data_IF_577162097258
#
_entry.id   IF_577162097258
#
_cell.length_a   1.000
_cell.length_b   1.000
_cell.length_c   1.000
_cell.angle_alpha   90.00
_cell.angle_beta   90.00
_cell.angle_gamma   90.00
#
_symmetry.space_group_name_H-M   'P 1'
#
loop_
_entity.id
_entity.type
_entity.pdbx_description
1 polymer ?
#
# COMPACT_ATOMS: atom_id res chain seq x y z
N UNK A 1 4.48 13.90 15.71
CA UNK A 1 4.95 12.22 15.49
C UNK A 1 4.71 11.54 15.70
N UNK A 2 3.30 10.68 15.82
CA UNK A 2 3.56 9.65 17.04
C UNK A 2 4.40 8.45 16.06
N UNK A 3 5.62 8.14 16.69
CA UNK A 3 6.12 6.74 16.33
C UNK A 3 4.88 5.65 16.69
N UNK A 4 5.21 4.49 16.32
CA UNK A 4 4.99 3.00 16.70
C UNK A 4 5.83 2.07 17.05
N UNK A 5 6.55 1.44 17.98
CA UNK A 5 7.12 0.43 17.87
C UNK A 5 6.57 -0.72 17.02
N UNK A 6 7.51 -1.45 16.48
CA UNK A 6 7.02 -2.51 15.75
C UNK A 6 7.21 -3.67 17.08
N UNK A 7 5.99 -4.57 16.87
CA UNK A 7 5.36 -5.69 17.85
C UNK A 7 7.00 -6.72 18.33
N UNK A 8 7.34 -6.75 19.47
CA UNK A 8 8.18 -7.94 19.89
C UNK A 8 6.99 -9.25 19.24
N UNK A 9 7.57 -10.32 17.81
CA UNK A 9 7.26 -11.35 17.80
C UNK A 9 8.13 -12.17 18.84
N UNK A 10 7.45 -13.40 19.50
CA UNK A 10 7.95 -14.47 20.15
C UNK A 10 8.15 -14.82 19.14
N UNK A 11 9.31 -16.08 19.76
CA UNK A 11 10.00 -17.37 18.35
C UNK A 11 8.31 -18.80 18.77
N UNK A 12 7.51 -18.26 18.31
CA UNK A 12 6.61 -19.60 18.24
C UNK A 12 6.54 -20.45 16.75
N UNK A 13 7.08 -21.48 16.83
CA UNK A 13 6.89 -21.78 15.14
C UNK A 13 5.53 -22.17 14.43
N UNK A 14 4.34 -21.32 14.89
CA UNK A 14 3.32 -21.24 14.20
C UNK A 14 2.64 -20.13 14.15
N UNK A 15 2.43 -19.79 13.09
CA UNK A 15 2.19 -18.35 12.94
C UNK A 15 1.81 -17.32 14.19
N UNK A 16 1.54 -15.80 13.55
CA UNK A 16 0.98 -15.20 14.50
C UNK A 16 0.23 -14.05 14.24
N UNK A 17 -0.68 -13.62 14.80
CA UNK A 17 -1.46 -12.61 14.63
C UNK A 17 -1.44 -11.32 15.22
N UNK A 18 -1.72 -9.98 14.69
CA UNK A 18 -1.90 -9.15 15.39
C UNK A 18 -3.23 -7.88 14.97
N UNK A 19 -4.05 -7.72 15.65
CA UNK A 19 -5.25 -6.69 15.80
C UNK A 19 -5.01 -4.96 16.12
N UNK A 20 -4.99 -4.06 16.24
CA UNK A 20 -4.73 -2.77 16.05
C UNK A 20 -5.24 -1.63 15.01
N UNK A 21 -5.52 -0.84 15.78
CA UNK A 21 -5.86 0.24 15.22
C UNK A 21 -5.17 1.85 15.62
N UNK A 22 -4.87 2.36 14.49
CA UNK A 22 -3.86 3.19 14.16
C UNK A 22 -4.60 4.42 13.42
N UNK A 23 -4.16 5.66 14.31
CA UNK A 23 -4.67 7.05 14.13
C UNK A 23 -4.22 7.78 12.58
N UNK A 24 -4.92 8.51 11.57
CA UNK A 24 -4.40 8.99 10.45
C UNK A 24 -2.69 9.66 10.85
N UNK A 25 -2.41 9.95 9.85
CA UNK A 25 -0.48 10.42 9.82
C UNK A 25 0.28 9.70 11.02
N UNK A 26 -0.03 8.25 11.54
CA UNK A 26 0.66 7.63 12.33
C UNK A 26 2.01 7.05 11.47
N UNK A 27 3.39 6.52 11.63
CA UNK A 27 4.18 5.92 10.84
C UNK A 27 4.79 5.22 11.84
N UNK A 28 5.03 3.94 11.19
CA UNK A 28 6.05 3.06 11.40
C UNK A 28 6.74 2.97 10.98
N UNK A 29 8.29 3.02 11.76
CA UNK A 29 9.62 3.45 11.15
C UNK A 29 10.27 2.34 10.17
N UNK A 30 11.24 2.37 9.58
CA UNK A 30 11.82 1.07 8.35
C UNK A 30 11.47 0.08 9.69
N UNK A 31 11.56 -1.00 9.20
CA UNK A 31 12.04 -2.55 9.78
C UNK A 31 12.07 -3.64 9.51
N UNK A 32 12.33 -4.74 9.74
CA UNK A 32 12.32 -6.07 9.26
C UNK A 32 12.45 -6.80 10.28
N UNK A 33 11.95 -8.12 9.75
CA UNK A 33 11.50 -9.40 10.67
C UNK A 33 11.91 -10.58 9.75
N UNK A 34 12.09 -11.60 10.70
CA UNK A 34 12.59 -12.97 10.23
C UNK A 34 10.80 -13.91 9.58
N UNK A 35 9.78 -13.13 9.72
CA UNK A 35 8.90 -13.52 9.40
C UNK A 35 7.97 -12.55 8.16
N UNK A 36 7.18 -13.90 7.25
CA UNK A 36 6.91 -13.10 6.55
C UNK A 36 5.85 -12.32 7.19
N UNK A 37 4.83 -11.13 6.41
CA UNK A 37 3.79 -10.77 6.90
C UNK A 37 2.62 -10.46 5.99
N UNK A 38 1.39 -10.62 6.09
CA UNK A 38 0.04 -10.30 5.39
C UNK A 38 0.20 -9.34 6.42
N UNK A 39 -0.34 -8.04 5.45
CA UNK A 39 -0.74 -6.36 6.26
C UNK A 39 -2.34 -6.71 5.45
N UNK A 40 -3.22 -6.31 6.24
CA UNK A 40 -4.40 -6.39 5.50
C UNK A 40 -5.01 -5.30 6.33
N UNK A 41 -5.63 -3.91 5.63
CA UNK A 41 -6.50 -3.42 6.06
C UNK A 41 -8.06 -3.56 6.12
N UNK A 42 -8.38 -3.88 7.77
CA UNK A 42 -10.23 -3.96 7.29
C UNK A 42 -10.76 -2.89 7.27
N UNK A 43 -10.23 -1.36 7.32
CA UNK A 43 -10.73 -0.06 7.12
C UNK A 43 -9.76 0.82 7.06
N UNK A 44 -9.59 1.91 6.13
CA UNK A 44 -8.54 2.95 6.07
C UNK A 44 -7.70 2.20 4.80
N UNK A 45 -6.77 3.30 4.79
CA UNK A 45 -5.93 2.87 3.94
C UNK A 45 -4.61 3.20 4.07
N UNK A 46 -3.14 2.23 3.53
CA UNK A 46 -1.84 2.25 4.14
C UNK A 46 -1.20 2.48 2.97
N UNK A 47 -0.23 3.19 3.11
CA UNK A 47 1.32 3.06 2.32
C UNK A 47 2.24 2.61 2.42
N UNK A 48 2.52 1.99 2.35
CA UNK A 48 3.36 0.89 2.53
C UNK A 48 4.86 0.98 1.60
N UNK A 49 6.00 1.42 2.30
CA UNK A 49 7.27 1.46 1.47
C UNK A 49 8.04 0.11 1.78
N UNK A 50 8.49 -1.04 0.84
CA UNK A 50 8.94 -1.89 1.13
C UNK A 50 9.72 -1.92 -0.72
N UNK A 51 11.48 -1.89 0.00
CA UNK A 51 12.29 -1.86 -0.75
C UNK A 51 12.63 -0.60 -1.50
N UNK A 52 12.20 -0.98 -3.26
CA UNK A 52 12.23 0.53 -3.81
C UNK A 52 11.20 0.66 -4.65
N UNK A 53 9.72 0.12 -3.94
CA UNK A 53 8.10 0.47 -4.43
C UNK A 53 7.68 1.23 -3.19
N UNK A 54 6.26 1.94 -3.05
CA UNK A 54 4.95 1.89 -2.22
C UNK A 54 4.17 1.21 -3.14
N UNK A 55 3.27 0.66 -1.96
CA UNK A 55 2.51 -0.04 -2.39
C UNK A 55 1.14 0.41 -1.39
N UNK A 56 -0.02 0.79 -2.13
CA UNK A 56 -0.97 1.47 -1.38
C UNK A 56 -2.02 0.52 -1.22
N UNK A 57 -2.10 -0.23 -0.08
CA UNK A 57 -3.04 -0.97 0.53
C UNK A 57 -4.90 -0.28 0.81
N UNK A 58 -5.85 -0.16 0.11
CA UNK A 58 -6.73 0.38 0.48
C UNK A 58 -7.57 -0.70 1.11
N UNK A 59 -9.17 -0.51 1.54
CA UNK A 59 -10.09 -1.85 2.38
C UNK A 59 -9.79 -3.01 1.52
N UNK A 60 -10.24 -3.82 2.17
CA UNK A 60 -9.92 -5.56 1.63
C UNK A 60 -9.09 -6.02 0.63
N UNK A 61 -7.98 -5.27 0.96
CA UNK A 61 -6.79 -5.26 0.40
C UNK A 61 -5.76 -5.87 1.18
N UNK A 62 -4.66 -6.47 1.15
CA UNK A 62 -3.35 -6.83 2.20
C UNK A 62 -2.34 -6.87 1.03
N UNK A 63 -1.14 -6.23 1.68
CA UNK A 63 0.10 -6.53 1.46
C UNK A 63 1.00 -7.88 2.01
N UNK A 64 1.57 -8.39 1.24
CA UNK A 64 2.45 -9.74 1.38
C UNK A 64 3.63 -8.77 1.57
N UNK A 65 4.59 -8.95 2.32
CA UNK A 65 5.76 -9.33 3.12
C UNK A 65 6.68 -9.82 3.03
N UNK A 66 7.86 -10.24 2.09
CA UNK A 66 8.47 -11.60 2.20
C UNK A 66 9.89 -11.48 3.92
N UNK A 67 9.85 -12.60 4.23
CA UNK A 67 10.91 -12.60 5.16
C UNK A 67 12.07 -11.56 5.19
N UNK A 68 12.81 -10.71 6.08
CA UNK A 68 13.58 -9.98 6.15
C UNK A 68 13.29 -8.80 5.05
N UNK A 69 12.31 -8.77 4.64
CA UNK A 69 11.72 -7.23 3.76
C UNK A 69 11.94 -6.47 5.02
N UNK A 70 12.80 -5.13 4.52
CA UNK A 70 13.03 -3.92 5.24
C UNK A 70 11.62 -3.17 4.58
N UNK A 71 10.69 -2.53 5.72
CA UNK A 71 9.56 -1.69 4.87
C UNK A 71 9.21 -1.03 6.38
N UNK A 72 8.39 0.27 5.70
CA UNK A 72 7.73 1.24 6.45
C UNK A 72 6.51 1.10 6.48
N UNK A 73 5.24 2.01 6.92
CA UNK A 73 4.01 1.89 7.14
C UNK A 73 3.76 3.15 7.31
N UNK A 74 2.86 3.89 6.45
CA UNK A 74 2.36 5.07 6.57
C UNK A 74 0.78 5.15 6.79
N UNK A 75 -0.13 5.77 7.61
CA UNK A 75 -1.17 5.54 7.74
C UNK A 75 -2.00 6.60 7.40
N UNK A 76 -2.74 6.18 5.68
CA UNK A 76 -3.33 7.70 4.92
C UNK A 76 -4.67 8.28 5.51
N UNK A 77 -5.04 7.22 6.26
CA UNK A 77 -6.53 7.48 7.29
C UNK A 77 -6.59 7.09 8.36
N UNK A 78 -7.33 6.51 8.97
CA UNK A 78 -7.28 5.61 10.37
C UNK A 78 -7.87 4.31 9.90
N UNK A 79 -6.84 3.62 10.57
CA UNK A 79 -7.32 2.20 9.89
C UNK A 79 -7.06 1.29 11.14
N UNK A 80 -7.85 0.44 10.66
CA UNK A 80 -8.07 -1.00 11.53
C UNK A 80 -7.14 -2.01 10.67
N UNK A 81 -6.27 -2.44 11.13
CA UNK A 81 -5.09 -3.27 10.72
C UNK A 81 -5.08 -4.52 11.25
N UNK A 82 -5.70 -5.41 10.55
CA UNK A 82 -4.79 -6.88 10.70
C UNK A 82 -3.70 -7.32 10.09
N UNK A 83 -3.01 -8.18 10.99
CA UNK A 83 -1.18 -8.80 10.44
C UNK A 83 -1.72 -10.32 10.78
N UNK A 84 -1.34 -11.20 9.45
CA UNK A 84 -0.89 -12.52 9.87
C UNK A 84 0.69 -12.29 9.83
N UNK A 85 1.45 -13.41 10.63
CA UNK A 85 3.38 -13.73 10.45
C UNK A 85 2.85 -15.20 10.38
N UNK A 86 3.64 -14.88 9.27
CA UNK A 86 4.10 -16.65 8.79
C UNK A 86 5.61 -16.79 8.86
N UNK A 87 5.67 -18.27 9.72
CA UNK A 87 7.06 -18.67 9.10
C UNK A 87 7.88 -18.81 8.40
N UNK A 88 8.90 -18.85 7.83
CA UNK A 88 9.53 -18.83 6.24
C UNK A 88 9.27 -20.45 6.01
N UNK A 89 9.30 -21.73 6.78
CA UNK A 89 8.90 -22.58 6.54
C UNK A 89 7.68 -22.90 5.77
N UNK A 90 6.70 -22.11 6.24
CA UNK A 90 5.00 -22.13 5.62
C UNK A 90 4.69 -21.52 4.68
N UNK A 91 5.14 -20.56 3.68
CA UNK A 91 5.28 -20.01 2.95
C UNK A 91 4.61 -20.15 1.94
N UNK A 92 4.95 -21.43 1.30
CA UNK A 92 4.20 -22.33 -0.07
C UNK A 92 5.19 -21.31 -1.05
N UNK A 93 4.53 -21.22 -2.45
CA UNK A 93 4.41 -20.84 -3.23
C UNK A 93 4.90 -18.95 -3.28
N UNK A 94 4.57 -18.54 -2.11
CA UNK A 94 4.42 -16.98 -2.54
C UNK A 94 5.80 -16.60 -3.24
N UNK A 95 5.52 -15.23 -3.56
CA UNK A 95 6.43 -14.51 -4.07
C UNK A 95 7.42 -14.14 -3.27
N UNK A 96 8.63 -14.25 -3.82
CA UNK A 96 9.84 -13.45 -3.21
C UNK A 96 9.64 -12.01 -2.93
N UNK A 97 9.04 -11.40 -3.59
CA UNK A 97 8.78 -10.26 -3.75
C UNK A 97 7.43 -9.66 -2.67
N UNK A 98 7.50 -8.51 -2.72
CA UNK A 98 6.04 -7.44 -1.83
C UNK A 98 5.41 -7.66 -3.16
N UNK A 99 3.81 -7.79 -2.82
CA UNK A 99 2.91 -7.37 -3.54
C UNK A 99 1.04 -7.54 -2.86
N UNK A 100 0.89 -6.86 -3.52
CA UNK A 100 -0.68 -6.45 -3.13
C UNK A 100 -1.51 -7.06 -3.60
N UNK A 101 -2.52 -7.74 -2.94
CA UNK A 101 -3.38 -8.78 -2.87
C UNK A 101 -4.93 -8.49 -2.63
N UNK A 102 -6.40 -8.93 -3.68
CA UNK A 102 -7.50 -8.77 -3.46
C UNK A 102 -7.52 -9.94 -2.15
N UNK A 103 -8.64 -9.35 -1.49
CA UNK A 103 -8.98 -10.31 -0.43
C UNK A 103 -10.42 -10.51 -0.53
N UNK A 104 -10.84 -11.78 -0.80
CA UNK A 104 -11.81 -12.46 -1.02
C UNK A 104 -12.75 -12.80 0.37
N UNK A 105 -13.87 -12.88 0.64
CA UNK A 105 -14.93 -13.15 1.67
C UNK A 105 -14.27 -14.09 3.07
N UNK A 106 -13.81 -14.82 2.07
CA UNK A 106 -13.21 -16.34 2.86
C UNK A 106 -11.97 -16.00 3.31
N UNK A 107 -11.32 -15.29 2.97
CA UNK A 107 -9.52 -15.21 3.33
C UNK A 107 -9.85 -13.60 4.24
N UNK A 108 -10.66 -13.01 4.25
CA UNK A 108 -10.88 -12.08 5.00
C UNK A 108 -11.76 -12.65 6.37
N UNK A 109 -12.69 -13.61 6.70
CA UNK A 109 -13.49 -14.21 7.87
C UNK A 109 -12.09 -15.13 8.49
N UNK A 110 -10.91 -15.42 7.39
CA UNK A 110 -10.12 -16.15 8.18
C UNK A 110 -9.17 -14.86 9.02
N UNK A 111 -9.14 -14.78 8.34
CA UNK A 111 -7.58 -13.40 8.66
C UNK A 111 -8.57 -13.04 10.54
N UNK A 112 -9.78 -12.46 10.10
CA UNK A 112 -10.69 -12.25 11.60
C UNK A 112 -10.39 -13.68 12.72
N UNK A 113 -11.39 -14.47 12.54
CA UNK A 113 -11.01 -15.35 13.02
C UNK A 113 -9.72 -15.75 14.16
N UNK A 114 -8.71 -15.63 12.72
CA UNK A 114 -7.56 -16.21 13.29
C UNK A 114 -6.90 -15.13 14.33
N UNK A 115 -7.44 -13.91 14.21
CA UNK A 115 -6.77 -12.74 15.43
C UNK A 115 -7.67 -12.34 16.43
N UNK A 116 -8.86 -13.22 16.51
CA UNK A 116 -9.94 -13.12 17.62
C UNK A 116 -9.28 -14.20 18.37
N UNK A 117 -9.03 -15.44 17.70
CA UNK A 117 -8.57 -16.82 18.67
C UNK A 117 -7.53 -16.40 19.42
N UNK A 118 -6.42 -16.26 18.73
CA UNK A 118 -5.25 -15.39 19.62
C UNK A 118 -5.18 -14.33 20.50
N UNK A 119 -6.02 -13.10 20.05
CA UNK A 119 -6.18 -12.45 21.60
C UNK A 119 -7.10 -12.86 22.91
N UNK A 120 -8.34 -14.09 22.19
CA UNK A 120 -9.44 -14.58 23.05
C UNK A 120 -7.88 -15.60 24.27
N UNK A 121 -7.07 -15.43 23.18
CA UNK A 121 -5.77 -16.86 24.18
C UNK A 121 -6.67 -18.70 24.13
N UNK A 122 -7.41 -18.51 23.14
CA UNK A 122 -8.22 -19.62 23.26
C UNK A 122 -7.25 -21.17 22.10
N UNK A 123 -6.81 -21.65 22.88
CA UNK A 123 -5.67 -22.74 22.53
C UNK A 123 -6.23 -23.95 21.64
N UNK A 124 -6.75 -23.34 20.74
CA UNK A 124 -7.40 -24.50 19.55
C UNK A 124 -5.92 -24.75 18.66
N UNK A 125 -5.25 -25.57 18.91
CA UNK A 125 -4.18 -25.60 17.83
C UNK A 125 -4.17 -26.26 16.51
N UNK A 126 -5.24 -26.64 16.29
CA UNK A 126 -5.37 -27.74 15.53
C UNK A 126 -6.63 -26.69 14.52
N UNK A 127 -7.28 -26.25 14.96
CA UNK A 127 -7.96 -24.96 14.37
C UNK A 127 -6.99 -23.92 13.86
N UNK A 128 -6.25 -23.36 14.43
CA UNK A 128 -5.46 -22.42 14.12
C UNK A 128 -4.18 -22.85 13.24
N UNK A 129 -3.55 -23.73 13.42
CA UNK A 129 -2.69 -24.64 11.79
C UNK A 129 -3.42 -24.68 10.98
N UNK A 130 -4.92 -25.34 10.39
CA UNK A 130 -5.79 -24.93 9.70
C UNK A 130 -5.85 -23.96 9.02
N UNK A 131 -6.84 -23.22 9.94
CA UNK A 131 -6.80 -22.14 9.09
C UNK A 131 -5.57 -20.67 8.90
N UNK A 132 -4.40 -21.04 9.41
CA UNK A 132 -3.18 -20.25 8.75
C UNK A 132 -2.76 -21.16 7.03
N UNK A 133 -2.56 -22.09 7.36
CA UNK A 133 -3.08 -23.15 6.51
C UNK A 133 -3.71 -23.10 5.18
N UNK A 134 -4.85 -22.76 5.38
CA UNK A 134 -6.14 -22.43 4.33
C UNK A 134 -5.54 -20.64 3.68
N UNK A 135 -5.24 -20.02 4.77
CA UNK A 135 -5.49 -18.50 4.44
C UNK A 135 -3.93 -18.66 3.48
N UNK A 136 -3.17 -19.12 3.91
CA UNK A 136 -2.17 -19.32 2.86
C UNK A 136 -2.26 -19.66 1.53
N UNK A 137 -3.29 -20.86 1.10
CA UNK A 137 -3.66 -21.44 0.16
C UNK A 137 -4.55 -20.40 -0.88
N UNK A 138 -5.31 -19.67 -0.18
CA UNK A 138 -6.56 -18.33 -0.35
C UNK A 138 -5.51 -17.24 -1.02
N UNK A 139 -4.50 -17.27 -0.67
CA UNK A 139 -3.37 -16.08 -0.50
C UNK A 139 -2.86 -16.22 -1.59
N UNK A 140 -2.08 -17.41 -2.37
CA UNK A 140 -1.49 -18.26 -3.52
C UNK A 140 -2.29 -18.18 -4.22
N UNK A 141 -3.62 -17.88 -4.57
CA UNK A 141 -4.62 -17.87 -5.63
C UNK A 141 -5.43 -16.53 -5.75
N UNK A 142 -4.84 -15.67 -4.55
CA UNK A 142 -5.51 -14.39 -4.88
C UNK A 142 -5.29 -13.33 -5.76
N UNK A 143 -5.89 -12.60 -6.54
CA UNK A 143 -5.15 -11.57 -7.73
C UNK A 143 -4.22 -10.58 -6.98
N UNK A 144 -3.61 -10.52 -8.21
CA UNK A 144 -2.64 -9.08 -7.37
C UNK A 144 -3.03 -7.50 -8.41
N UNK A 145 -2.74 -6.88 -7.46
CA UNK A 145 -3.21 -5.21 -7.49
C UNK A 145 -1.86 -4.85 -8.40
N UNK A 146 -2.51 -3.74 -9.26
CA UNK A 146 -1.12 -3.01 -9.29
C UNK A 146 -0.79 -1.46 -9.15
N UNK A 147 -1.40 -1.50 -7.80
CA UNK A 147 -1.23 -0.35 -7.58
C UNK A 147 0.38 0.39 -6.67
N UNK A 148 1.52 0.03 -7.47
CA UNK A 148 2.28 0.34 -7.30
C UNK A 148 3.30 1.32 -7.74
N UNK A 149 4.12 2.11 -6.74
CA UNK A 149 4.68 3.62 -6.99
C UNK A 149 6.29 3.32 -6.82
N UNK A 150 6.92 3.54 -7.71
CA UNK A 150 8.11 3.32 -7.66
C UNK A 150 9.02 4.35 -6.89
N UNK A 151 9.88 4.11 -5.85
CA UNK A 151 10.21 5.21 -5.37
C UNK A 151 12.22 4.97 -5.55
N UNK A 152 12.49 5.97 -5.44
CA UNK A 152 13.78 6.08 -5.77
C UNK A 152 14.79 5.48 -4.64
N UNK A 153 16.10 4.97 -5.03
CA UNK A 153 16.99 4.60 -3.89
C UNK A 153 17.71 5.86 -3.76
N UNK A 154 18.32 5.63 -1.84
CA UNK A 154 18.50 6.78 -1.55
C UNK A 154 20.00 7.36 -2.39
N UNK A 155 19.88 7.15 -3.40
CA UNK A 155 21.55 7.44 -4.26
C UNK A 155 21.10 8.17 -4.25
N UNK A 156 20.72 9.75 -4.80
CA UNK A 156 19.75 10.91 -5.30
C UNK A 156 19.36 11.75 -4.30
N UNK A 157 19.81 12.33 -3.30
CA UNK A 157 19.25 13.37 -1.93
C UNK A 157 17.77 14.14 -2.95
N UNK A 158 18.49 14.65 -3.97
CA UNK A 158 17.69 15.53 -4.42
C UNK A 158 16.24 14.89 -5.37
N UNK A 159 16.79 13.74 -5.46
CA UNK A 159 15.33 13.12 -6.15
C UNK A 159 14.72 12.33 -5.11
N UNK A 160 14.68 11.93 -4.33
CA UNK A 160 14.73 11.41 -2.89
C UNK A 160 13.62 12.60 -2.04
N UNK A 161 14.29 13.80 -2.09
CA UNK A 161 13.53 14.92 -1.60
C UNK A 161 12.47 15.32 -1.79
N UNK A 162 12.95 15.62 -3.52
CA UNK A 162 11.28 16.04 -4.39
C UNK A 162 10.31 14.94 -4.46
N UNK A 163 10.65 13.78 -4.33
CA UNK A 163 9.72 12.65 -4.45
C UNK A 163 9.39 12.71 -2.91
N UNK A 164 9.39 12.52 -1.67
CA UNK A 164 9.17 12.82 -0.71
C UNK A 164 7.93 14.17 -0.46
N UNK A 165 8.65 15.45 -0.81
CA UNK A 165 7.73 16.74 -1.11
C UNK A 165 6.22 16.47 -1.73
N UNK A 166 6.83 15.58 -3.09
CA UNK A 166 5.18 15.17 -3.18
C UNK A 166 4.08 14.19 -3.01
N UNK A 167 4.55 12.98 -2.46
CA UNK A 167 4.01 12.19 -1.27
C UNK A 167 3.27 13.19 -0.58
N UNK A 168 4.03 13.68 0.04
CA UNK A 168 3.12 14.68 1.14
C UNK A 168 2.61 16.00 0.75
N UNK A 169 3.10 16.42 -0.34
CA UNK A 169 1.27 17.12 -1.31
C UNK A 169 1.70 17.21 -2.59
N UNK A 170 0.83 16.10 -3.00
CA UNK A 170 0.65 15.60 -4.72
C UNK A 170 -0.12 16.87 -5.64
N UNK A 171 -0.23 17.94 -5.08
CA UNK A 171 -1.24 18.83 -5.33
C UNK A 171 -0.25 18.97 -6.64
N UNK A 172 -1.45 19.49 -8.04
CA UNK A 172 -0.72 19.67 -8.90
C UNK A 172 -0.91 21.69 -9.25
N UNK A 173 -0.95 22.17 -7.57
CA UNK A 173 -0.99 23.73 -7.59
C UNK A 173 1.26 23.79 -7.77
N UNK A 174 1.85 22.48 -7.66
CA UNK A 174 3.36 23.05 -7.29
C UNK A 174 3.80 22.49 -8.52
N UNK A 175 4.32 23.12 -9.76
CA UNK A 175 5.15 22.88 -11.24
C UNK A 175 6.18 22.10 -10.72
N UNK A 176 6.81 21.21 -11.80
CA UNK A 176 7.79 20.23 -11.97
C UNK A 176 8.94 21.63 -11.94
N UNK A 177 9.21 22.50 -12.43
CA UNK A 177 10.03 23.86 -12.12
C UNK A 177 10.21 24.28 -10.88
N UNK A 178 9.21 24.24 -10.36
CA UNK A 178 9.01 24.58 -8.88
C UNK A 178 9.36 23.58 -8.15
N UNK A 179 9.53 22.65 -8.15
CA UNK A 179 10.06 21.00 -7.13
C UNK A 179 11.27 20.77 -7.81
N UNK A 180 12.03 21.37 -8.85
CA UNK A 180 13.55 21.26 -9.13
C UNK A 180 14.27 22.16 -8.60
N UNK A 181 13.62 23.65 -8.57
CA UNK A 181 13.85 24.82 -8.20
C UNK A 181 14.23 24.37 -6.07
N UNK A 182 13.25 23.85 -5.80
CA UNK A 182 13.44 23.59 -4.04
C UNK A 182 14.06 22.47 -3.87
N UNK A 183 14.92 21.59 -5.13
CA UNK A 183 16.18 20.50 -4.88
C UNK A 183 17.25 20.98 -5.22
N UNK A 184 17.23 22.41 -5.70
CA UNK A 184 18.60 22.73 -6.47
C UNK A 184 19.19 22.50 -7.82
N UNK A 185 17.75 21.85 -8.31
CA UNK A 185 18.16 21.16 -9.77
C UNK A 185 17.99 21.72 -10.89
N UNK A 186 17.90 21.54 -11.89
CA UNK A 186 17.44 21.58 -13.03
C UNK A 186 16.35 21.18 -13.44
N UNK A 187 15.29 21.41 -14.23
CA UNK A 187 14.16 20.21 -14.82
C UNK A 187 14.89 19.44 -15.70
N UNK A 188 15.80 19.66 -16.52
CA UNK A 188 16.43 18.47 -17.28
C UNK A 188 17.13 17.95 -16.53
N UNK A 189 17.56 17.83 -15.63
CA UNK A 189 18.63 17.17 -14.54
C UNK A 189 17.62 16.00 -13.73
N UNK A 190 16.83 16.44 -13.83
CA UNK A 190 15.28 15.59 -12.63
C UNK A 190 15.02 14.86 -13.42
N UNK A 191 14.51 15.64 -14.64
CA UNK A 191 13.56 14.58 -15.74
C UNK A 191 14.42 13.10 -16.54
N UNK A 192 15.85 13.23 -15.96
CA UNK A 192 16.46 12.49 -16.88
C UNK A 192 16.72 10.97 -15.58
N UNK A 193 16.83 11.89 -14.25
CA UNK A 193 16.87 11.48 -13.10
C UNK A 193 15.68 10.28 -12.73
N UNK A 194 14.57 11.02 -13.21
CA UNK A 194 13.29 10.52 -13.02
C UNK A 194 13.02 9.30 -14.00
N UNK A 195 13.65 9.26 -15.15
CA UNK A 195 13.78 8.30 -15.98
C UNK A 195 14.70 6.97 -15.92
N UNK A 196 16.07 7.53 -15.46
CA UNK A 196 17.31 6.89 -14.87
C UNK A 196 16.68 5.73 -13.75
N UNK A 197 16.20 6.32 -12.71
CA UNK A 197 15.89 5.50 -11.36
C UNK A 197 14.76 4.89 -11.05
N UNK A 198 13.55 5.65 -11.84
CA UNK A 198 12.21 4.87 -11.42
C UNK A 198 11.80 4.56 -13.07
N UNK A 199 12.41 4.36 -13.95
CA UNK A 199 11.66 4.03 -15.88
C UNK A 199 10.58 4.55 -15.98
N UNK A 200 9.63 5.83 -15.33
CA UNK A 200 8.93 6.63 -15.95
C UNK A 200 9.19 8.00 -15.80
N UNK A 201 8.44 8.79 -16.37
CA UNK A 201 8.42 10.47 -16.07
C UNK A 201 7.54 10.95 -14.71
N UNK A 202 8.17 12.48 -14.68
CA UNK A 202 7.17 13.07 -13.22
C UNK A 202 6.17 13.17 -13.49
N UNK A 203 5.47 13.48 -14.59
CA UNK A 203 4.25 14.00 -14.75
C UNK A 203 3.08 12.42 -14.37
N UNK A 204 3.86 11.38 -14.56
CA UNK A 204 3.13 9.99 -14.66
C UNK A 204 3.18 9.26 -13.44
N UNK A 205 4.25 9.44 -12.85
CA UNK A 205 4.55 9.15 -11.26
C UNK A 205 4.29 10.06 -10.39
N UNK A 206 3.94 11.42 -10.62
CA UNK A 206 2.52 12.28 -9.68
C UNK A 206 1.36 11.62 -9.62
N UNK A 207 1.10 11.14 -11.07
CA UNK A 207 -0.35 10.81 -11.35
C UNK A 207 -0.49 9.17 -10.64
N UNK A 208 0.43 8.29 -10.02
CA UNK A 208 0.29 7.36 -9.75
C UNK A 208 -0.03 7.67 -8.08
N UNK A 209 0.70 8.36 -7.57
CA UNK A 209 0.83 9.10 -6.22
C UNK A 209 -0.92 9.41 -5.66
N UNK A 210 -1.27 10.49 -7.01
CA UNK A 210 -2.53 11.15 -6.94
C UNK A 210 -3.60 10.15 -6.89
N UNK A 211 -3.20 8.96 -7.51
CA UNK A 211 -4.44 8.07 -7.81
C UNK A 211 -4.29 7.60 -6.50
N UNK A 212 -3.17 7.27 -5.97
CA UNK A 212 -3.33 6.37 -4.45
C UNK A 212 -4.21 7.10 -3.18
N UNK A 213 -3.70 8.88 -3.28
CA UNK A 213 -4.54 9.61 -2.73
C UNK A 213 -6.47 9.63 -2.92
N UNK A 214 -6.56 9.27 -4.23
CA UNK A 214 -7.82 9.49 -4.54
C UNK A 214 -8.72 8.65 -3.96
N UNK A 215 -7.74 7.29 -4.30
CA UNK A 215 -8.76 6.10 -4.12
C UNK A 215 -8.79 5.60 -2.16
N UNK A 216 -7.62 6.48 -1.67
CA UNK A 216 -7.87 6.46 0.06
C UNK A 216 -9.16 7.49 0.16
N UNK A 217 -9.25 8.70 -0.50
CA UNK A 217 -10.19 9.54 -0.18
C UNK A 217 -11.81 9.43 -0.56
N UNK A 218 -11.28 8.33 -1.61
CA UNK A 218 -13.20 7.72 -1.91
C UNK A 218 -13.30 6.48 -0.97
N UNK A 219 -12.62 5.83 -0.61
CA UNK A 219 -12.28 4.52 0.18
C UNK A 219 -13.16 5.28 1.63
N UNK A 220 -12.64 6.45 2.29
CA UNK A 220 -13.04 7.32 3.08
C UNK A 220 -14.73 7.82 3.01
N UNK A 221 -14.69 7.50 2.14
CA UNK A 221 -16.68 8.46 1.42
C UNK A 221 -16.62 9.52 1.44
N UNK A 222 -15.12 10.04 0.73
CA UNK A 222 -14.86 11.92 0.33
C UNK A 222 -15.27 12.21 -1.08
N UNK A 223 -16.13 13.48 -0.89
CA UNK A 223 -16.52 13.71 -1.77
C UNK A 223 -15.64 14.06 -2.73
N UNK A 224 -15.70 13.37 -4.63
CA UNK A 224 -15.09 13.38 -5.66
C UNK A 224 -14.72 14.61 -5.81
N UNK A 225 -15.20 15.97 -5.13
CA UNK A 225 -15.27 17.50 -5.36
C UNK A 225 -13.90 17.54 -4.92
N UNK A 226 -13.80 17.50 -3.75
CA UNK A 226 -13.05 17.90 -2.12
C UNK A 226 -11.76 17.09 -3.25
N UNK A 227 -11.69 15.85 -3.22
CA UNK A 227 -10.53 15.46 -3.48
C UNK A 227 -9.47 15.91 -4.84
N UNK A 228 -10.76 16.25 -5.85
CA UNK A 228 -10.31 16.79 -7.31
C UNK A 228 -9.58 18.09 -6.84
N UNK A 229 -10.08 18.82 -5.98
CA UNK A 229 -9.50 20.46 -5.38
C UNK A 229 -8.62 19.95 -5.10
N UNK A 230 -8.06 19.30 -3.98
CA UNK A 230 -7.02 19.10 -2.88
C UNK A 230 -5.73 18.42 -3.77
N UNK A 231 -6.13 18.04 -5.00
CA UNK A 231 -5.55 17.43 -6.03
C UNK A 231 -5.16 18.50 -6.92
N UNK A 232 -5.14 19.61 -7.35
CA UNK A 232 -5.18 20.79 -7.99
C UNK A 232 -5.92 20.34 -9.42
N UNK A 233 -7.05 19.33 -9.45
CA UNK A 233 -7.88 19.22 -10.71
C UNK A 233 -8.98 20.20 -10.84
N UNK A 234 -9.93 20.86 -11.93
CA UNK A 234 -11.45 20.75 -12.26
C UNK A 234 -11.71 19.25 -11.91
N UNK A 235 -12.77 19.28 -11.96
CA UNK A 235 -13.34 17.83 -10.92
C UNK A 235 -13.75 16.89 -12.58
N UNK A 236 -14.00 17.42 -13.72
CA UNK A 236 -14.09 17.21 -14.77
C UNK A 236 -12.74 16.20 -15.65
N UNK A 237 -11.86 16.88 -15.20
CA UNK A 237 -10.57 17.02 -15.46
C UNK A 237 -10.08 15.77 -14.41
N UNK A 238 -10.33 15.21 -13.29
CA UNK A 238 -10.21 14.59 -12.21
C UNK A 238 -10.72 13.21 -12.76
N UNK A 239 -12.06 13.47 -12.87
CA UNK A 239 -12.81 12.46 -13.36
C UNK A 239 -12.31 11.77 -14.79
N UNK A 240 -12.13 12.66 -15.89
CA UNK A 240 -11.43 12.02 -16.89
C UNK A 240 -9.98 11.10 -16.31
N UNK A 241 -9.04 11.93 -15.64
CA UNK A 241 -8.08 11.08 -15.07
C UNK A 241 -8.10 9.83 -14.78
N UNK A 242 -9.17 9.84 -13.84
CA UNK A 242 -9.29 8.59 -12.99
C UNK A 242 -9.81 7.88 -14.02
N UNK A 243 -10.76 7.42 -15.29
CA UNK A 243 -10.92 6.43 -15.76
C UNK A 243 -10.26 5.79 -16.73
N UNK A 244 -9.62 6.53 -16.95
CA UNK A 244 -8.68 6.73 -17.75
C UNK A 244 -7.47 5.69 -17.39
N UNK A 245 -7.13 5.65 -16.22
CA UNK A 245 -6.01 4.98 -15.41
C UNK A 245 -6.54 4.28 -14.64
N UNK A 246 -7.76 4.28 -13.97
CA UNK A 246 -8.60 3.04 -13.66
C UNK A 246 -9.70 2.16 -13.76
N UNK A 247 -9.83 2.74 -15.33
CA UNK A 247 -11.24 1.80 -15.94
C UNK A 247 -12.86 2.27 -15.57
N UNK A 248 -12.93 3.03 -14.12
CA UNK A 248 -13.86 3.36 -14.04
C UNK A 248 -14.09 4.81 -13.37
N UNK A 249 -15.22 5.57 -13.25
CA UNK A 249 -15.22 6.71 -12.97
C UNK A 249 -15.39 6.66 -11.80
N UNK A 250 -14.78 7.94 -11.33
CA UNK A 250 -14.89 7.74 -9.29
C UNK A 250 -16.02 7.92 -8.62
N UNK A 251 -16.93 8.10 -9.23
CA UNK A 251 -18.82 8.02 -8.67
C UNK A 251 -18.86 6.38 -8.46
N UNK A 252 -18.43 6.11 -9.84
CA UNK A 252 -18.72 4.45 -10.16
C UNK A 252 -17.96 3.31 -9.35
N UNK A 253 -16.86 4.00 -8.86
CA UNK A 253 -15.56 3.49 -8.40
C UNK A 253 -15.86 2.73 -6.97
N UNK A 254 -16.04 1.30 -6.93
CA UNK A 254 -15.80 1.05 -5.70
C UNK A 254 -14.87 0.37 -5.19
N UNK A 255 -14.42 1.16 -4.44
CA UNK A 255 -13.17 0.48 -3.06
C UNK A 255 -12.81 -0.47 -2.67
N UNK A 256 -14.12 -1.36 -3.45
CA UNK A 256 -14.35 -2.97 -2.58
C UNK A 256 -13.92 -3.55 -3.78
N UNK A 257 -14.36 -3.22 -4.96
CA UNK A 257 -14.50 -4.08 -6.21
C UNK A 257 -13.07 -4.42 -6.55
N UNK A 258 -13.10 -5.42 -7.93
CA UNK A 258 -11.82 -5.78 -7.74
C UNK A 258 -11.33 -4.77 -8.65
N UNK A 259 -10.02 -4.51 -8.61
CA UNK A 259 -8.90 -3.33 -9.56
C UNK A 259 -8.42 -4.50 -10.63
N UNK A 260 -9.26 -5.61 -11.22
CA UNK A 260 -9.00 -6.43 -11.93
C UNK A 260 -8.94 -5.97 -13.40
N UNK A 261 -7.94 -5.60 -14.21
CA UNK A 261 -7.61 -5.63 -15.67
C UNK A 261 -7.57 -4.18 -16.23
N UNK A 262 -6.62 -2.89 -15.38
CA UNK A 262 -6.26 -1.82 -16.78
C UNK A 262 -4.79 -2.79 -16.58
N UNK A 263 -4.45 -4.08 -16.48
CA UNK A 263 -3.01 -4.60 -17.38
C UNK A 263 -2.87 -4.83 -18.55
N UNK A 264 -4.07 -5.41 -19.01
CA UNK A 264 -4.36 -6.26 -20.23
C UNK A 264 -4.40 -5.20 -21.79
N UNK A 265 -4.45 -4.08 -21.85
CA UNK A 265 -4.63 -3.16 -22.44
C UNK A 265 -3.13 -2.09 -22.84
N UNK A 266 -2.42 -3.04 -22.55
CA UNK A 266 -0.82 -2.02 -23.29
C UNK A 266 -0.07 -3.31 -23.35
N UNK A 267 -0.48 -4.52 -23.84
CA UNK A 267 0.65 -5.60 -24.89
C UNK A 267 0.64 -5.34 -26.34
#
# INVERSE_FOLDING_TARGET
MTQATPPALHDADKGHSLARHYPRGLRIDPHSHTWAQVLYAVSGVMWVEAGHEALVVPPQRAVWLPAGTEHSIHMMSDVEMRNLYFHERSIGHLSARSDVFEINGLLRELIASIAEHEEAQTRDEDYLSTAYRLAMLELEQAPRSSLRIPLPDASDRRLDALCRAVIDNPSNAISFEQHAASVGASVRTLARLFTRALGIGFAEWRRQVQLAVAVSGLAEGRAVSTIARELGYLPSSFSDMFRRELGASPTDFDPHATLAASAALKS
#
